data_IF_059987366549
#
_entry.id   IF_059987366549
#
_cell.length_a   1.000
_cell.length_b   1.000
_cell.length_c   1.000
_cell.angle_alpha   90.00
_cell.angle_beta   90.00
_cell.angle_gamma   90.00
#
_symmetry.space_group_name_H-M   'P 1'
#
loop_
_entity.id
_entity.type
_entity.pdbx_description
1 polymer ?
#
# COMPACT_ATOMS: atom_id res chain seq x y z
N UNK A 1 -9.33 -12.49 0.05
CA UNK A 1 -8.18 -12.78 0.75
C UNK A 1 -6.63 -12.63 -0.09
N UNK A 2 -6.48 -13.63 -0.97
CA UNK A 2 -5.37 -14.07 -1.60
C UNK A 2 -4.93 -12.28 -2.33
N UNK A 3 -6.08 -11.84 -2.93
CA UNK A 3 -5.71 -10.42 -3.51
C UNK A 3 -5.90 -9.45 -2.83
N UNK A 4 -6.05 -9.36 -1.63
CA UNK A 4 -5.76 -8.28 -0.32
C UNK A 4 -4.79 -8.31 -0.47
N UNK A 5 -4.17 -9.75 0.12
CA UNK A 5 -2.92 -10.38 0.84
C UNK A 5 -1.97 -9.76 0.04
N UNK A 6 -1.45 -10.17 -1.32
CA UNK A 6 -0.89 -9.74 -2.59
C UNK A 6 -0.10 -7.98 -2.64
N UNK A 7 -1.79 -7.48 -2.38
CA UNK A 7 -1.80 -5.83 -2.78
C UNK A 7 -0.90 -5.00 -1.78
N UNK A 8 -1.29 -5.74 -0.27
CA UNK A 8 -0.72 -5.09 1.01
C UNK A 8 0.84 -5.71 0.82
N UNK A 9 1.20 -7.13 0.62
CA UNK A 9 2.62 -7.49 0.66
C UNK A 9 3.32 -7.08 -0.58
N UNK A 10 3.01 -6.47 -1.82
CA UNK A 10 3.71 -6.10 -2.59
C UNK A 10 3.92 -4.45 -2.77
N UNK A 11 3.00 -3.98 -1.78
CA UNK A 11 3.01 -2.33 -1.40
C UNK A 11 3.62 -2.09 -0.36
N UNK A 12 3.50 -3.09 0.48
CA UNK A 12 4.85 -2.92 2.22
C UNK A 12 6.05 -3.30 1.58
N UNK A 13 6.15 -4.09 0.10
CA UNK A 13 7.86 -4.13 0.32
C UNK A 13 8.46 -2.85 -0.74
N UNK A 14 7.75 -2.72 -1.70
CA UNK A 14 8.16 -1.22 -2.20
C UNK A 14 8.27 0.26 -1.33
N UNK A 15 7.26 0.18 -0.14
CA UNK A 15 7.71 1.19 1.11
C UNK A 15 8.72 0.95 1.58
N UNK A 16 9.42 -0.28 1.81
CA UNK A 16 10.51 -0.97 2.76
C UNK A 16 11.58 -0.70 1.92
N UNK A 17 11.72 -0.72 0.50
CA UNK A 17 12.62 -0.59 -0.37
C UNK A 17 12.99 1.11 -0.75
N UNK A 18 12.28 2.18 -0.73
CA UNK A 18 12.31 3.15 -0.98
C UNK A 18 12.33 4.04 0.54
N UNK A 19 11.88 3.19 1.91
CA UNK A 19 12.49 3.68 3.28
C UNK A 19 13.94 3.71 3.37
N UNK A 20 14.36 2.33 2.88
CA UNK A 20 16.03 1.93 2.64
C UNK A 20 17.16 2.62 2.32
N UNK A 21 16.16 3.30 0.42
CA UNK A 21 16.91 4.21 -0.32
C UNK A 21 16.98 5.47 0.49
N UNK A 22 16.12 5.95 1.41
CA UNK A 22 15.58 7.24 1.70
C UNK A 22 16.84 7.40 2.79
N UNK A 23 16.94 6.35 3.57
CA UNK A 23 18.31 6.56 4.45
C UNK A 23 19.51 6.45 4.27
N UNK A 24 19.89 5.99 2.90
CA UNK A 24 20.91 5.92 2.28
C UNK A 24 21.15 7.21 1.40
N UNK A 25 20.41 8.09 0.62
CA UNK A 25 20.29 9.48 0.63
C UNK A 25 20.13 10.64 1.45
N UNK A 26 19.75 9.99 2.61
CA UNK A 26 19.90 10.86 3.80
C UNK A 26 21.60 11.32 4.30
N UNK A 27 22.40 10.34 3.96
CA UNK A 27 23.99 11.11 4.41
C UNK A 27 24.56 11.33 3.09
N UNK A 28 23.98 10.95 2.01
CA UNK A 28 24.91 11.44 0.86
C UNK A 28 24.08 13.26 -0.05
N UNK A 29 22.99 13.21 -0.33
CA UNK A 29 22.29 14.18 -0.32
C UNK A 29 21.07 14.56 0.50
N UNK A 30 21.05 15.16 1.30
CA UNK A 30 19.66 15.33 2.17
C UNK A 30 18.52 16.49 1.49
N UNK A 31 18.55 17.08 0.92
CA UNK A 31 17.31 17.66 0.04
C UNK A 31 16.45 16.92 -0.76
N UNK A 32 17.33 15.67 -1.44
CA UNK A 32 17.05 14.55 -2.51
C UNK A 32 15.77 14.02 -1.16
N UNK A 33 16.77 13.27 0.14
CA UNK A 33 15.71 12.27 0.86
C UNK A 33 14.71 13.09 1.63
N UNK A 34 14.60 14.33 1.53
CA UNK A 34 13.37 15.18 2.14
C UNK A 34 12.15 14.83 0.79
N UNK A 35 12.82 15.13 0.00
CA UNK A 35 11.37 14.40 -1.17
C UNK A 35 10.82 12.84 -1.17
N UNK A 36 12.29 12.13 -1.10
CA UNK A 36 11.98 10.63 -0.96
C UNK A 36 11.04 10.50 0.11
N UNK A 37 11.19 11.12 1.30
CA UNK A 37 10.31 11.11 2.53
C UNK A 37 9.35 11.05 2.31
N UNK A 38 8.63 12.41 1.24
CA UNK A 38 7.24 12.99 1.31
C UNK A 38 6.84 11.94 0.51
N UNK A 39 7.14 11.10 -0.90
CA UNK A 39 6.82 10.13 -1.62
C UNK A 39 6.72 8.86 -0.86
N UNK A 40 7.44 8.74 0.25
CA UNK A 40 7.02 7.59 0.94
C UNK A 40 6.08 8.04 1.82
N UNK A 41 5.33 9.03 2.64
CA UNK A 41 4.16 9.41 3.34
C UNK A 41 2.90 9.39 2.28
N UNK A 42 3.33 9.77 1.12
CA UNK A 42 2.46 9.30 0.19
C UNK A 42 1.63 8.34 -0.81
N UNK A 43 3.11 7.49 -0.57
CA UNK A 43 3.01 6.18 -0.84
C UNK A 43 1.85 5.04 0.35
N UNK A 44 2.11 5.51 1.48
CA UNK A 44 1.53 4.46 2.88
C UNK A 44 0.09 5.15 2.93
N UNK A 45 -0.40 6.56 2.77
CA UNK A 45 -1.55 6.58 2.34
C UNK A 45 -2.49 5.84 1.32
N UNK A 46 -1.90 5.93 0.01
CA UNK A 46 -2.34 5.30 -1.11
C UNK A 46 -2.51 3.83 -0.63
N UNK A 47 -1.31 3.08 0.07
CA UNK A 47 -1.90 1.85 0.28
C UNK A 47 -2.66 1.18 1.68
N UNK A 48 -3.05 2.32 2.07
CA UNK A 48 -4.63 2.09 3.07
C UNK A 48 -5.27 2.84 2.38
N UNK A 49 -5.40 3.30 1.36
CA UNK A 49 -6.87 3.13 0.77
C UNK A 49 -7.12 2.24 -0.54
N UNK A 50 -5.84 1.94 -0.77
CA UNK A 50 -6.65 0.95 -1.89
C UNK A 50 -6.70 -0.66 -0.99
N UNK A 51 -6.38 -0.84 0.63
CA UNK A 51 -6.74 -1.58 1.16
C UNK A 51 -8.20 -1.53 1.71
N UNK A 52 -8.59 -0.32 1.92
CA UNK A 52 -10.00 -0.22 2.12
C UNK A 52 -10.64 -0.33 1.33
N UNK A 53 -10.09 -0.06 -0.01
CA UNK A 53 -11.20 -0.48 -1.28
C UNK A 53 -11.25 -1.93 -1.58
N UNK A 54 -9.88 -2.79 -1.79
CA UNK A 54 -10.06 -4.20 -1.49
C UNK A 54 -11.25 -4.94 -0.73
N UNK A 55 -11.33 -4.85 0.54
CA UNK A 55 -12.04 -5.03 1.97
C UNK A 55 -13.76 -5.01 1.21
N UNK A 56 -13.71 -3.64 0.77
CA UNK A 56 -14.91 -3.25 0.46
C UNK A 56 -15.42 -4.12 -0.26
N UNK A 57 -14.89 -4.12 -1.46
CA UNK A 57 -15.14 -5.02 -2.87
C UNK A 57 -15.32 -6.73 -2.67
N UNK A 58 -14.36 -7.04 -1.92
CA UNK A 58 -14.86 -8.60 -0.94
C UNK A 58 -15.98 -8.41 -0.75
N UNK A 59 -16.33 -7.58 0.23
CA UNK A 59 -17.58 -8.09 1.18
C UNK A 59 -18.61 -7.72 0.38
N UNK A 60 -18.69 -6.68 -0.73
CA UNK A 60 -19.64 -6.73 -1.59
C UNK A 60 -20.06 -7.73 -2.39
N UNK A 61 -18.75 -8.94 -3.05
CA UNK A 61 -19.18 -10.04 -3.90
C UNK A 61 -19.61 -10.64 -3.02
N UNK A 62 -19.07 -11.26 -1.76
CA UNK A 62 -19.34 -12.13 -0.69
C UNK A 62 -21.32 -11.64 -0.83
N UNK A 63 -21.56 -10.90 0.00
CA UNK A 63 -22.89 -10.49 0.33
C UNK A 63 -23.54 -10.56 -1.36
N UNK A 64 -23.67 -10.41 -2.38
CA UNK A 64 -23.93 -10.82 -3.65
C UNK A 64 -23.94 -12.29 -3.92
N UNK A 65 -23.13 -12.82 -3.66
CA UNK A 65 -22.66 -14.09 -3.78
C UNK A 65 -23.71 -14.85 -2.60
N UNK A 66 -24.03 -14.84 -1.89
CA UNK A 66 -24.69 -14.92 -0.28
C UNK A 66 -26.43 -15.15 -1.22
N UNK A 67 -26.73 -13.81 -1.48
CA UNK A 67 -27.69 -13.52 -2.33
C UNK A 67 -28.56 -14.14 -3.41
N UNK A 68 -27.22 -14.49 -4.52
CA UNK A 68 -28.31 -15.20 -5.01
C UNK A 68 -28.12 -16.70 -4.90
N UNK A 69 -27.83 -17.19 -3.72
CA UNK A 69 -27.26 -18.55 -3.15
C UNK A 69 -28.54 -18.82 -2.10
N UNK A 70 -29.66 -17.83 -1.88
CA UNK A 70 -30.84 -17.93 -1.28
C UNK A 70 -32.15 -18.03 -2.18
#
# INVERSE_FOLDING_TARGET
GVRLTANLTAGHLLIQLISTATITLFTTIPVVSLLTLLILLLLTILEVAVAIIQAYVFVLLLSLYLQENI
#
